data_IF_575202154722
#
_entry.id   IF_575202154722
#
_cell.length_a   1.000
_cell.length_b   1.000
_cell.length_c   1.000
_cell.angle_alpha   90.00
_cell.angle_beta   90.00
_cell.angle_gamma   90.00
#
_symmetry.space_group_name_H-M   'P 1'
#
loop_
_entity.id
_entity.type
_entity.pdbx_description
1 polymer ?
#
# COMPACT_ATOMS: atom_id res chain seq x y z
N UNK A 1 -6.84 -12.16 -1.05
CA UNK A 1 -5.70 -12.45 -0.22
C UNK A 1 -5.14 -13.46 0.76
N UNK A 2 -5.09 -14.51 1.06
CA UNK A 2 -4.80 -14.77 2.02
C UNK A 2 -3.74 -14.43 3.04
N UNK A 3 -3.96 -15.19 5.04
CA UNK A 3 -3.18 -14.59 5.83
C UNK A 3 -1.76 -14.10 5.83
N UNK A 4 -0.96 -15.31 4.95
CA UNK A 4 0.40 -14.94 4.36
C UNK A 4 0.17 -13.77 3.50
N UNK A 5 -0.25 -13.50 2.48
CA UNK A 5 -0.22 -12.47 1.63
C UNK A 5 -0.30 -11.01 2.83
N UNK A 6 -1.48 -11.22 3.33
CA UNK A 6 -1.83 -10.09 4.31
C UNK A 6 -0.79 -9.45 5.19
N UNK A 7 0.31 -10.86 6.05
CA UNK A 7 1.31 -10.29 7.11
C UNK A 7 2.75 -9.78 5.80
N UNK A 8 2.85 -10.76 4.90
CA UNK A 8 3.47 -10.10 3.62
C UNK A 8 3.57 -8.72 3.35
N UNK A 9 2.46 -8.05 2.44
CA UNK A 9 2.34 -6.66 2.41
C UNK A 9 2.13 -5.81 3.73
N UNK A 10 2.59 -6.30 4.66
CA UNK A 10 1.96 -5.51 6.35
C UNK A 10 3.68 -4.86 6.60
N UNK A 11 4.32 -6.16 6.35
CA UNK A 11 5.77 -6.20 6.95
C UNK A 11 6.62 -4.93 5.55
N UNK A 12 6.32 -5.56 4.26
CA UNK A 12 7.11 -4.84 3.29
C UNK A 12 6.24 -3.35 3.34
N UNK A 13 5.63 -2.65 3.90
CA UNK A 13 4.60 -1.42 3.77
C UNK A 13 6.14 -0.68 5.24
N UNK A 14 5.49 -1.72 6.22
CA UNK A 14 6.45 -1.41 7.84
C UNK A 14 7.73 -0.58 7.25
N UNK A 15 8.61 -2.12 6.74
CA UNK A 15 10.19 -1.75 6.80
C UNK A 15 10.03 -0.53 5.83
N UNK A 16 10.00 -0.34 4.67
CA UNK A 16 10.10 1.08 3.83
C UNK A 16 10.03 2.24 4.34
N UNK A 17 8.63 2.56 5.35
CA UNK A 17 8.42 3.51 6.45
C UNK A 17 9.68 4.10 7.18
N UNK A 18 10.03 2.05 7.96
CA UNK A 18 10.99 2.45 8.54
C UNK A 18 12.50 3.12 8.14
N UNK A 19 12.63 2.87 6.81
CA UNK A 19 14.04 3.65 6.08
C UNK A 19 13.63 4.62 5.64
N UNK A 20 12.26 5.93 6.15
CA UNK A 20 12.06 6.67 6.00
C UNK A 20 11.81 7.36 4.58
N UNK A 21 11.37 6.32 3.47
CA UNK A 21 10.82 6.53 2.17
C UNK A 21 9.69 7.65 2.18
N UNK A 22 9.81 7.87 0.73
CA UNK A 22 8.54 8.89 -0.01
C UNK A 22 7.81 7.61 -0.37
N UNK A 23 6.35 8.44 -1.06
CA UNK A 23 5.50 7.67 -1.35
C UNK A 23 5.12 8.64 -3.13
N UNK A 24 4.97 7.88 -3.75
CA UNK A 24 3.88 8.76 -4.83
C UNK A 24 2.94 7.86 -5.61
N UNK A 25 1.79 8.26 -5.53
CA UNK A 25 0.49 7.80 -5.72
C UNK A 25 -0.34 8.47 -6.87
N UNK A 26 -0.36 8.09 -8.01
CA UNK A 26 -0.82 9.06 -9.14
C UNK A 26 -2.28 9.15 -9.28
N UNK A 27 -3.16 8.78 -8.11
CA UNK A 27 -4.41 8.59 -8.28
C UNK A 27 -5.60 10.09 -7.90
N UNK A 28 -6.47 10.11 -8.09
CA UNK A 28 -7.00 11.55 -7.77
C UNK A 28 -7.08 11.30 -6.66
N UNK A 29 -6.45 12.96 -6.20
CA UNK A 29 -5.97 12.75 -4.33
C UNK A 29 -4.86 12.27 -4.29
N UNK A 30 -4.05 12.00 -5.07
CA UNK A 30 -2.90 11.02 -5.35
C UNK A 30 -1.94 11.74 -4.19
N UNK A 31 -0.91 11.04 -3.28
CA UNK A 31 0.22 11.52 -2.51
C UNK A 31 1.78 11.48 -3.17
N UNK A 32 2.49 12.68 -2.94
CA UNK A 32 3.46 12.36 -2.70
C UNK A 32 4.02 13.11 -1.93
N UNK A 33 5.43 12.33 -1.22
CA UNK A 33 5.93 12.78 0.26
C UNK A 33 6.35 12.03 0.70
N UNK A 34 7.19 12.47 2.07
CA UNK A 34 7.34 11.41 3.40
C UNK A 34 6.59 11.06 3.62
N UNK A 35 6.89 9.36 4.13
CA UNK A 35 5.94 8.76 4.89
C UNK A 35 6.64 8.28 6.13
N UNK A 36 5.43 8.99 7.25
CA UNK A 36 6.10 9.02 8.52
C UNK A 36 5.75 8.05 9.17
N UNK A 37 4.38 7.74 9.03
CA UNK A 37 3.98 6.42 9.41
C UNK A 37 2.97 5.10 8.83
N UNK A 38 2.70 4.09 8.58
CA UNK A 38 1.47 3.23 8.44
C UNK A 38 0.86 2.49 9.29
N UNK A 39 -0.82 2.55 9.35
CA UNK A 39 -1.89 1.91 10.37
C UNK A 39 -2.30 1.18 9.11
N UNK A 40 -2.51 -0.38 9.94
CA UNK A 40 -3.60 -1.24 9.21
C UNK A 40 -5.06 -1.78 9.82
N UNK A 41 -5.99 -1.82 9.24
CA UNK A 41 -7.20 -2.10 10.20
C UNK A 41 -7.34 -3.79 9.17
N UNK A 42 -7.46 -4.76 9.94
CA UNK A 42 -7.29 -4.78 11.09
C UNK A 42 -5.65 -5.01 11.48
N UNK A 43 -5.83 -4.64 12.99
CA UNK A 43 -3.75 -4.44 13.12
C UNK A 43 -3.59 -5.83 13.04
N UNK A 44 -4.10 -6.58 13.60
CA UNK A 44 -3.61 -8.40 13.88
C UNK A 44 -4.12 -9.15 12.68
N UNK A 45 -3.92 -9.94 11.83
CA UNK A 45 -4.56 -10.29 11.11
C UNK A 45 -5.07 -12.03 11.38
N UNK A 46 -6.06 -12.16 11.21
CA UNK A 46 -7.02 -13.84 11.45
C UNK A 46 -6.48 -14.62 10.21
N UNK A 47 -6.16 -16.00 10.48
CA UNK A 47 -6.44 -17.08 9.34
C UNK A 47 -7.69 -16.77 8.59
N UNK A 48 -8.38 -16.11 8.72
CA UNK A 48 -10.07 -16.08 8.23
C UNK A 48 -9.87 -15.00 7.19
N UNK A 49 -9.12 -13.53 7.83
CA UNK A 49 -9.51 -12.57 6.77
C UNK A 49 -9.18 -12.96 5.23
N UNK A 50 -9.56 -12.16 4.52
CA UNK A 50 -9.10 -12.38 2.77
C UNK A 50 -8.73 -11.02 2.41
N UNK A 51 -8.84 -9.92 3.05
CA UNK A 51 -8.70 -8.61 2.56
C UNK A 51 -7.82 -7.43 3.98
N UNK A 52 -7.48 -6.44 3.72
CA UNK A 52 -7.11 -5.41 4.65
C UNK A 52 -8.12 -4.42 4.82
N UNK A 53 -9.11 -4.35 5.66
CA UNK A 53 -10.34 -3.25 5.98
C UNK A 53 -9.86 -1.57 5.70
N UNK A 54 -8.52 -1.61 5.97
CA UNK A 54 -7.83 0.13 5.67
C UNK A 54 -6.43 -0.20 5.95
N UNK A 55 -5.58 0.58 4.71
CA UNK A 55 -4.28 1.03 5.56
C UNK A 55 -4.16 2.39 5.12
N UNK A 56 -3.62 2.84 5.94
CA UNK A 56 -3.55 4.30 6.35
C UNK A 56 -2.27 4.75 6.26
N UNK A 57 -1.73 6.04 5.15
CA UNK A 57 -0.16 6.30 5.26
C UNK A 57 -0.29 7.73 5.90
N UNK A 58 0.05 8.29 6.73
CA UNK A 58 0.62 9.42 7.48
C UNK A 58 2.03 9.94 6.49
N UNK A 59 1.62 10.72 5.80
CA UNK A 59 2.49 11.44 4.89
C UNK A 59 2.90 13.09 5.28
N UNK A 60 4.16 13.47 5.03
CA UNK A 60 4.38 15.06 4.94
C UNK A 60 4.79 15.07 3.69
N UNK A 61 3.52 15.96 3.10
CA UNK A 61 3.93 16.75 1.41
C UNK A 61 5.02 18.08 1.83
N UNK A 62 5.74 18.36 0.40
CA UNK A 62 6.31 19.09 0.21
C UNK A 62 6.25 20.29 0.87
N UNK A 63 5.42 20.89 1.26
CA UNK A 63 4.99 22.07 2.22
C UNK A 63 5.27 22.36 3.68
N UNK A 64 5.70 20.61 4.18
CA UNK A 64 5.37 20.36 5.39
C UNK A 64 4.35 19.50 6.67
N UNK A 65 2.90 19.76 5.40
CA UNK A 65 1.88 20.23 6.04
C UNK A 65 1.66 17.84 6.11
N UNK A 66 1.37 17.78 7.37
CA UNK A 66 1.34 16.48 7.63
C UNK A 66 -0.36 15.74 7.50
N UNK A 67 -0.58 14.87 6.42
CA UNK A 67 -1.65 14.69 5.52
C UNK A 67 -1.79 13.28 5.85
N UNK A 68 -3.09 12.56 5.56
CA UNK A 68 -3.16 11.12 5.59
C UNK A 68 -4.15 10.48 4.30
N UNK A 69 -3.50 9.85 4.26
CA UNK A 69 -3.92 9.29 2.74
C UNK A 69 -4.78 7.79 2.83
N UNK A 70 -6.06 7.32 2.72
CA UNK A 70 -6.47 5.69 3.11
C UNK A 70 -6.78 5.03 1.85
N UNK A 71 -6.20 3.94 1.87
CA UNK A 71 -7.12 2.89 0.86
C UNK A 71 -8.08 2.02 1.87
N UNK A 72 -9.42 2.03 0.87
CA UNK A 72 -10.02 1.22 2.31
C UNK A 72 -10.07 -0.35 1.55
N UNK A 73 -10.71 -1.27 1.49
CA UNK A 73 -10.97 -2.96 0.98
C UNK A 73 -9.88 -3.72 0.26
N UNK A 74 -8.79 -3.54 0.80
CA UNK A 74 -7.28 -4.11 -0.22
C UNK A 74 -7.74 -5.37 -0.31
N UNK A 75 -8.04 -5.90 -1.38
CA UNK A 75 -8.41 -7.29 -1.82
C UNK A 75 -7.33 -8.02 -2.37
N UNK A 76 -6.09 -7.13 -2.29
CA UNK A 76 -5.40 -7.75 -3.29
C UNK A 76 -4.12 -6.56 -3.81
N UNK A 77 -2.67 -7.22 -3.98
CA UNK A 77 -1.86 -6.29 -4.62
C UNK A 77 -1.02 -7.03 -5.14
N UNK A 78 -0.31 -6.49 -6.53
CA UNK A 78 1.16 -7.27 -7.19
C UNK A 78 2.39 -6.17 -7.36
N UNK A 79 3.29 -6.86 -7.22
CA UNK A 79 4.65 -6.20 -7.05
C UNK A 79 4.95 -5.85 -8.51
N UNK A 80 5.53 -4.66 -9.34
CA UNK A 80 5.48 -4.93 -10.37
C UNK A 80 7.05 -4.30 -10.87
N UNK A 81 7.95 -3.63 -9.79
CA UNK A 81 9.52 -3.86 -9.90
C UNK A 81 10.29 -3.45 -8.42
N UNK A 82 11.20 -3.72 -8.46
CA UNK A 82 11.51 -3.37 -7.65
C UNK A 82 13.22 -3.23 -8.01
N UNK A 83 14.37 -2.60 -7.36
CA UNK A 83 15.70 -2.48 -7.20
C UNK A 83 16.09 -3.45 -6.29
N UNK A 84 17.66 -3.92 -6.65
CA UNK A 84 18.06 -4.84 -5.88
C UNK A 84 18.01 -6.33 -5.52
N UNK A 85 18.94 -7.17 -4.74
CA UNK A 85 18.73 -8.34 -4.88
C UNK A 85 17.25 -9.22 -4.32
N UNK A 86 16.55 -8.72 -3.34
CA UNK A 86 15.67 -8.76 -2.96
C UNK A 86 14.67 -7.46 -2.65
N UNK A 87 12.94 -8.04 -1.91
CA UNK A 87 12.21 -6.81 -2.16
C UNK A 87 12.85 -5.89 -0.85
N UNK A 88 13.38 -6.74 -0.24
CA UNK A 88 14.31 -6.86 1.48
C UNK A 88 15.34 -5.19 1.50
N UNK A 89 15.94 -5.86 0.51
CA UNK A 89 17.43 -4.88 -0.05
C UNK A 89 16.98 -3.91 -0.26
N UNK A 90 15.67 -3.96 -1.19
CA UNK A 90 15.34 -2.59 -2.22
C UNK A 90 14.94 -1.00 -1.56
N UNK A 91 15.72 -0.31 -2.53
CA UNK A 91 15.08 0.96 -1.66
C UNK A 91 14.14 1.79 -2.76
N UNK A 92 13.65 1.27 -3.55
CA UNK A 92 12.70 1.59 -4.61
C UNK A 92 11.81 0.35 -4.82
N UNK A 93 10.37 0.34 -4.51
CA UNK A 93 9.63 -0.48 -4.52
C UNK A 93 8.16 0.28 -5.71
N UNK A 94 7.53 -0.82 -6.47
CA UNK A 94 6.55 -0.29 -7.70
C UNK A 94 5.76 -1.50 -7.35
N UNK A 95 4.64 -1.44 -6.88
CA UNK A 95 3.41 -1.74 -6.44
C UNK A 95 1.71 -1.78 -6.76
N UNK A 96 0.91 -2.74 -7.46
CA UNK A 96 -0.29 -2.30 -7.65
C UNK A 96 -1.25 -2.86 -6.71
N UNK A 97 -2.01 -1.72 -5.88
CA UNK A 97 -3.15 -2.25 -4.55
C UNK A 97 -4.35 -2.79 -5.40
N UNK A 98 -5.16 -3.27 -5.17
CA UNK A 98 -6.45 -4.09 -5.45
C UNK A 98 -7.84 -3.93 -4.41
N UNK A 99 -8.52 -2.79 -4.72
CA UNK A 99 -9.28 -2.27 -4.30
C UNK A 99 -10.64 -2.85 -4.75
N UNK A 100 -11.35 -3.08 -3.70
CA UNK A 100 -12.72 -3.71 -4.18
C UNK A 100 -13.87 -2.47 -4.63
N UNK A 101 -14.23 -2.80 -5.71
CA UNK A 101 -14.72 -1.79 -6.49
C UNK A 101 -16.18 -2.42 -6.78
N UNK A 102 -17.30 -2.18 -6.29
CA UNK A 102 -18.43 -2.56 -6.01
C UNK A 102 -18.97 -2.00 -7.75
N UNK A 103 -18.79 -1.24 -8.19
CA UNK A 103 -19.42 -0.93 -9.40
C UNK A 103 -19.07 -1.79 -10.69
N UNK A 104 -17.42 -2.47 -9.83
CA UNK A 104 -17.04 -3.46 -11.27
C UNK A 104 -17.10 -4.84 -10.89
N UNK A 105 -18.17 -5.21 -10.16
CA UNK A 105 -18.55 -6.53 -9.83
C UNK A 105 -18.77 -7.67 -10.75
N UNK A 106 -19.52 -7.11 -11.73
CA UNK A 106 -19.36 -8.47 -12.76
C UNK A 106 -18.45 -8.62 -13.72
N UNK A 107 -17.28 -7.59 -13.28
CA UNK A 107 -16.76 -7.56 -14.48
C UNK A 107 -15.43 -8.59 -14.22
N UNK A 108 -14.49 -8.83 -15.41
CA UNK A 108 -13.28 -9.75 -14.91
C UNK A 108 -12.08 -9.44 -14.04
N UNK A 109 -11.87 -8.13 -13.80
CA UNK A 109 -11.24 -7.65 -13.08
C UNK A 109 -12.64 -6.63 -11.80
N UNK A 110 -12.70 -7.23 -10.98
CA UNK A 110 -13.87 -6.82 -9.49
C UNK A 110 -13.25 -5.47 -9.16
N UNK A 111 -11.97 -5.28 -9.28
CA UNK A 111 -11.19 -3.79 -8.45
C UNK A 111 -11.25 -2.91 -9.16
N UNK A 112 -10.62 -1.85 -8.46
CA UNK A 112 -9.48 -0.64 -9.15
C UNK A 112 -7.97 -0.52 -8.72
N UNK A 113 -7.37 -0.76 -9.74
CA UNK A 113 -5.99 -0.89 -9.05
C UNK A 113 -5.35 0.67 -8.71
N UNK A 114 -4.77 0.67 -7.69
CA UNK A 114 -3.98 2.01 -7.06
C UNK A 114 -2.37 1.65 -7.11
N UNK A 115 -1.54 2.33 -8.16
CA UNK A 115 -0.24 2.15 -7.99
C UNK A 115 0.61 3.22 -7.26
N UNK A 116 1.54 2.53 -6.78
CA UNK A 116 2.03 3.04 -5.64
C UNK A 116 3.58 2.99 -5.82
N UNK A 117 4.18 3.89 -5.65
CA UNK A 117 5.97 4.01 -6.19
C UNK A 117 6.44 3.99 -4.79
N UNK A 118 7.62 3.56 -4.02
CA UNK A 118 7.96 3.73 -2.65
C UNK A 118 9.76 3.85 -3.04
N UNK A 119 10.06 5.13 -2.36
CA UNK A 119 11.50 4.95 -2.81
C UNK A 119 12.04 6.07 -1.53
N UNK A 120 13.44 5.62 -1.19
CA UNK A 120 13.85 6.05 -0.33
C UNK A 120 14.53 7.79 -0.98
#
# INVERSE_FOLDING_TARGET
MNFQEIENLKSILTRFIMNGCNIQCDSRGGINGRVVAVGFKPLWPSPIDSRIDKIEFNYMDQQGGLNLYSLSNVIGYEILSYDGDSIEDSNKLSLDMHIYSPAKSSSKEPFDKVHIDIRK
#
